data_IF_807525665334
#
_entry.id   IF_807525665334
#
_cell.length_a   1.000
_cell.length_b   1.000
_cell.length_c   1.000
_cell.angle_alpha   90.00
_cell.angle_beta   90.00
_cell.angle_gamma   90.00
#
_symmetry.space_group_name_H-M   'P 1'
#
loop_
_entity.id
_entity.type
_entity.pdbx_description
1 polymer ?
#
# COMPACT_ATOMS: atom_id res chain seq x y z
N UNK A 1 -12.45 0.00 5.78
CA UNK A 1 -11.99 1.40 6.02
C UNK A 1 -12.40 2.42 4.97
N UNK A 2 -13.52 3.10 4.30
CA UNK A 2 -13.96 3.57 2.93
C UNK A 2 -12.35 4.30 2.86
N UNK A 3 -11.96 5.02 3.51
CA UNK A 3 -10.64 6.63 3.35
C UNK A 3 -9.88 5.49 2.91
N UNK A 4 -9.08 4.45 3.08
CA UNK A 4 -8.08 4.15 2.84
C UNK A 4 -7.76 3.07 1.32
N UNK A 5 -9.08 2.90 1.31
CA UNK A 5 -9.79 2.17 -0.16
C UNK A 5 -9.53 3.45 -0.60
N UNK A 6 -10.22 4.53 -0.94
CA UNK A 6 -10.94 5.81 -1.76
C UNK A 6 -9.37 6.26 -1.79
N UNK A 7 -8.48 6.18 -0.76
CA UNK A 7 -7.39 7.16 -1.18
C UNK A 7 -6.34 6.60 -2.18
N UNK A 8 -6.09 5.13 -2.32
CA UNK A 8 -5.42 3.87 -2.86
C UNK A 8 -6.10 4.18 -4.66
N UNK A 9 -7.46 3.75 -4.68
CA UNK A 9 -8.13 4.20 -5.93
C UNK A 9 -7.80 5.68 -6.72
N UNK A 10 -7.90 6.52 -5.83
CA UNK A 10 -7.77 7.86 -6.21
C UNK A 10 -6.08 8.17 -7.12
N UNK A 11 -5.25 7.24 -5.93
CA UNK A 11 -3.73 7.14 -6.57
C UNK A 11 -3.71 6.80 -7.55
N UNK A 12 -4.19 5.51 -7.39
CA UNK A 12 -4.28 4.76 -9.12
C UNK A 12 -4.98 5.20 -10.39
N UNK A 13 -5.86 6.06 -9.72
CA UNK A 13 -6.65 6.68 -11.35
C UNK A 13 -5.88 8.42 -11.58
N UNK A 14 -5.19 8.68 -10.42
CA UNK A 14 -4.68 9.63 -11.12
C UNK A 14 -3.66 9.76 -12.10
N UNK A 15 -2.87 8.95 -13.07
CA UNK A 15 -2.49 8.39 -13.81
C UNK A 15 -0.93 9.12 -13.55
N UNK A 16 -0.40 9.34 -12.45
CA UNK A 16 0.74 8.93 -12.02
C UNK A 16 1.36 7.81 -12.11
N UNK A 17 3.03 7.79 -11.97
CA UNK A 17 3.55 6.20 -12.57
C UNK A 17 5.12 7.09 -11.72
N UNK A 18 5.43 5.27 -11.74
CA UNK A 18 6.89 5.45 -10.90
C UNK A 18 6.44 5.38 -9.29
N UNK A 19 5.13 5.06 -8.82
CA UNK A 19 5.61 5.13 -7.14
C UNK A 19 4.47 3.41 -6.82
N UNK A 20 5.08 3.39 -5.60
CA UNK A 20 4.49 1.87 -5.40
C UNK A 20 3.73 2.56 -4.19
N UNK A 21 2.16 1.99 -3.85
CA UNK A 21 1.38 2.07 -2.37
C UNK A 21 1.60 1.34 -1.61
N UNK A 22 2.00 1.01 -0.60
CA UNK A 22 1.94 0.55 0.68
C UNK A 22 0.90 0.68 1.52
N UNK A 23 0.41 -0.28 1.73
CA UNK A 23 -0.73 -0.11 3.38
C UNK A 23 -0.62 -0.60 4.55
N UNK A 24 -0.85 -0.05 5.66
CA UNK A 24 -0.63 -0.72 7.23
C UNK A 24 -1.04 -0.38 8.20
N UNK A 25 -0.99 -0.81 9.00
CA UNK A 25 -1.37 -0.47 10.70
C UNK A 25 -2.28 -1.95 11.01
N UNK A 26 -2.37 -1.79 12.79
CA UNK A 26 -2.74 -2.66 13.82
C UNK A 26 -4.20 -3.36 13.05
N UNK A 27 -5.14 -2.35 12.38
CA UNK A 27 -6.61 -2.81 11.91
C UNK A 27 -6.82 -3.21 10.16
N UNK A 28 -5.52 -3.50 9.67
CA UNK A 28 -5.17 -3.90 8.10
C UNK A 28 -4.80 -5.05 8.48
N UNK A 29 -5.16 -5.54 7.28
CA UNK A 29 -4.50 -7.03 6.68
C UNK A 29 -4.19 -7.01 5.49
N UNK A 30 -3.38 -8.40 5.37
CA UNK A 30 -2.31 -8.26 3.85
C UNK A 30 -3.54 -8.72 2.87
N UNK A 31 -4.94 -9.27 2.95
CA UNK A 31 -5.97 -9.21 2.08
C UNK A 31 -6.71 -8.33 1.72
N UNK A 32 -6.86 -7.50 2.82
CA UNK A 32 -7.38 -5.78 2.40
C UNK A 32 -6.78 -5.13 1.56
N UNK A 33 -5.26 -5.11 1.52
CA UNK A 33 -4.27 -3.96 1.07
C UNK A 33 -4.47 -4.52 -0.18
N UNK A 34 -4.57 -6.52 -0.35
CA UNK A 34 -4.47 -6.75 -2.06
C UNK A 34 -5.84 -6.40 -2.75
N UNK A 35 -6.79 -6.83 -1.92
CA UNK A 35 -8.48 -6.50 -1.93
C UNK A 35 -8.68 -4.99 -2.70
N UNK A 36 -8.06 -3.80 -2.22
CA UNK A 36 -7.95 -2.86 -2.52
C UNK A 36 -6.80 -2.29 -3.11
N UNK A 37 -5.99 -2.92 -4.07
CA UNK A 37 -5.14 -2.89 -4.87
C UNK A 37 -3.85 -2.39 -4.49
N UNK A 38 -3.09 -2.10 -3.12
CA UNK A 38 -2.13 -1.63 -3.20
C UNK A 38 -1.11 -2.64 -3.26
N UNK A 39 0.22 -2.49 -3.81
CA UNK A 39 1.56 -2.73 -4.14
C UNK A 39 2.21 -3.37 -3.02
N UNK A 40 1.52 -3.23 -2.05
CA UNK A 40 2.31 -3.76 -0.49
C UNK A 40 1.86 -3.62 0.75
N UNK A 41 1.73 -4.54 1.91
CA UNK A 41 1.87 -4.14 3.23
C UNK A 41 2.67 -4.47 3.61
N UNK A 42 2.34 -3.52 5.13
CA UNK A 42 3.47 -3.90 6.19
C UNK A 42 2.74 -3.28 7.66
N UNK A 43 2.75 -4.07 8.71
CA UNK A 43 2.04 -4.20 9.91
C UNK A 43 2.15 -3.31 10.68
N UNK A 44 3.90 -2.58 10.64
CA UNK A 44 4.13 -1.60 11.30
C UNK A 44 5.39 -0.93 10.42
N UNK A 45 5.96 0.16 11.18
CA UNK A 45 7.15 1.03 10.61
C UNK A 45 8.28 0.21 9.85
N UNK A 46 8.69 -0.43 10.64
CA UNK A 46 9.84 -1.35 10.39
C UNK A 46 9.85 -2.03 9.45
N UNK A 47 8.83 -2.87 9.26
CA UNK A 47 8.25 -3.87 8.38
C UNK A 47 8.20 -2.81 7.05
N UNK A 48 7.53 -1.82 7.17
CA UNK A 48 7.59 -0.82 5.63
C UNK A 48 8.59 -0.27 5.08
N UNK A 49 9.77 -0.12 5.94
CA UNK A 49 10.64 0.45 5.70
C UNK A 49 11.51 -0.91 4.68
N UNK A 50 11.48 -2.52 4.93
CA UNK A 50 12.08 -3.48 4.60
C UNK A 50 11.13 -3.27 3.11
N UNK A 51 9.84 -3.80 3.13
CA UNK A 51 8.88 -3.83 2.24
C UNK A 51 9.56 -2.55 1.46
N UNK A 52 9.46 -1.34 1.37
CA UNK A 52 9.75 -0.37 0.53
C UNK A 52 11.20 -0.60 -0.05
N UNK A 53 12.39 -1.12 0.15
CA UNK A 53 13.14 -1.31 -0.22
C UNK A 53 13.04 -2.09 -0.86
N UNK A 54 12.38 -3.39 -1.01
CA UNK A 54 12.03 -4.94 -2.06
C UNK A 54 11.06 -3.83 -3.17
N UNK A 55 10.17 -3.22 -3.04
CA UNK A 55 9.55 -2.60 -4.13
C UNK A 55 10.29 -1.55 -5.33
N UNK A 56 11.27 -0.90 -4.26
CA UNK A 56 11.92 0.03 -5.20
C UNK A 56 13.09 -0.73 -6.07
N UNK A 57 13.75 -1.89 -5.89
CA UNK A 57 14.30 -2.61 -6.13
C UNK A 57 14.22 -3.84 -7.19
N UNK A 58 12.77 -4.13 -7.54
CA UNK A 58 12.16 -5.43 -8.49
C UNK A 58 11.47 -4.18 -10.11
#
# INVERSE_FOLDING_TARGET
>A
MPALKEAVETIKASGLTGFKVIVGGAPVTPEYATEIGADGYAPDAGSAAVKSKELVTA
#
